data_IF_671884901112
#
_entry.id   IF_671884901112
#
_cell.length_a   1.000
_cell.length_b   1.000
_cell.length_c   1.000
_cell.angle_alpha   90.00
_cell.angle_beta   90.00
_cell.angle_gamma   90.00
#
_symmetry.space_group_name_H-M   'P 1'
#
loop_
_entity.id
_entity.type
_entity.pdbx_description
1 polymer ?
#
# COMPACT_ATOMS: atom_id res chain seq x y z
N UNK A 1 14.91 19.84 33.49
CA UNK A 1 14.10 19.34 32.48
C UNK A 1 14.85 19.00 31.19
N UNK A 2 15.25 18.22 31.03
CA UNK A 2 16.02 18.15 30.11
C UNK A 2 15.46 16.59 29.46
N UNK A 3 15.80 16.44 28.39
CA UNK A 3 14.94 15.45 27.27
C UNK A 3 13.83 15.92 26.82
N UNK A 4 13.59 16.41 25.78
CA UNK A 4 12.75 15.74 24.70
C UNK A 4 13.04 14.86 23.67
N UNK A 5 12.81 13.40 24.05
CA UNK A 5 13.37 12.61 22.64
C UNK A 5 12.23 12.22 22.38
N UNK A 6 11.57 13.25 20.93
CA UNK A 6 10.32 12.04 20.05
C UNK A 6 11.48 11.46 19.05
N UNK A 7 11.96 10.16 18.83
CA UNK A 7 11.98 9.82 17.24
C UNK A 7 11.38 9.17 16.61
N UNK A 8 11.21 9.82 15.48
CA UNK A 8 10.31 9.65 14.53
C UNK A 8 10.00 10.43 13.50
N UNK A 9 9.17 10.80 12.61
CA UNK A 9 9.38 12.13 11.42
C UNK A 9 9.36 12.96 11.78
N UNK A 10 8.91 13.37 12.93
CA UNK A 10 8.76 14.35 13.24
C UNK A 10 10.01 14.49 14.80
N UNK A 11 10.55 15.64 14.69
CA UNK A 11 11.85 15.98 15.69
C UNK A 11 11.49 17.32 16.08
N UNK A 12 11.42 17.93 16.93
CA UNK A 12 11.14 19.32 17.73
C UNK A 12 13.18 19.12 17.90
N UNK A 13 13.90 19.91 17.54
CA UNK A 13 15.37 19.78 17.62
C UNK A 13 15.78 21.20 18.75
N UNK A 14 16.59 21.02 19.46
CA UNK A 14 17.01 21.97 20.42
C UNK A 14 18.10 22.38 19.97
N UNK A 15 19.03 23.73 19.64
CA UNK A 15 19.68 24.25 19.07
C UNK A 15 20.94 24.14 20.10
N UNK A 16 22.27 23.08 20.07
CA UNK A 16 22.94 22.78 20.38
C UNK A 16 24.17 22.07 20.02
N UNK A 17 25.48 21.96 19.64
CA UNK A 17 26.42 21.52 18.84
C UNK A 17 26.11 19.99 18.74
N UNK A 18 25.40 19.11 19.27
CA UNK A 18 25.16 18.05 19.28
C UNK A 18 24.04 17.83 18.30
N UNK A 19 23.11 18.60 18.47
CA UNK A 19 21.58 19.12 17.32
C UNK A 19 21.96 19.37 16.06
N UNK A 20 23.62 19.32 15.77
CA UNK A 20 23.86 19.94 14.18
C UNK A 20 24.09 18.73 13.78
N UNK A 21 25.16 17.75 15.10
CA UNK A 21 25.60 16.12 14.21
C UNK A 21 24.06 15.54 13.55
N UNK A 22 23.36 15.58 14.89
CA UNK A 22 21.76 15.05 14.73
C UNK A 22 21.63 15.56 13.11
N UNK A 23 20.96 16.79 13.26
CA UNK A 23 20.55 17.41 11.57
C UNK A 23 21.15 16.91 10.53
N UNK A 24 22.26 16.59 10.43
CA UNK A 24 23.31 16.17 9.14
C UNK A 24 22.97 14.61 8.93
N UNK A 25 22.73 14.19 10.07
CA UNK A 25 22.46 12.28 9.89
C UNK A 25 21.28 12.27 9.82
N UNK A 26 20.58 12.92 10.05
CA UNK A 26 18.75 13.45 9.84
C UNK A 26 18.50 13.46 7.99
N UNK A 27 19.34 14.90 7.61
CA UNK A 27 19.35 14.99 6.70
C UNK A 27 19.89 13.99 5.43
N UNK A 28 20.74 13.18 6.01
CA UNK A 28 21.52 11.83 5.38
C UNK A 28 20.10 10.71 5.15
N UNK A 29 19.26 10.81 6.04
CA UNK A 29 18.61 9.90 6.44
C UNK A 29 17.28 10.06 5.37
N UNK A 30 16.73 10.95 5.06
CA UNK A 30 15.75 11.71 4.57
C UNK A 30 16.44 11.49 3.30
N UNK A 31 17.74 12.35 2.68
CA UNK A 31 18.20 11.61 0.96
C UNK A 31 18.71 10.29 1.63
N UNK A 32 18.38 9.27 1.79
CA UNK A 32 18.81 7.97 1.90
C UNK A 32 17.72 7.19 1.33
N UNK A 33 16.47 7.20 2.26
CA UNK A 33 14.90 7.08 1.73
C UNK A 33 14.37 7.85 0.05
N UNK A 34 14.86 8.84 -0.08
CA UNK A 34 14.51 9.67 -1.31
C UNK A 34 15.23 8.72 -2.11
N UNK A 35 16.60 8.19 -2.00
CA UNK A 35 17.15 8.09 -3.05
C UNK A 35 17.07 6.00 -3.42
N UNK A 36 16.33 5.56 -2.17
CA UNK A 36 15.90 4.22 -2.47
C UNK A 36 14.45 4.70 -3.04
N UNK A 37 14.23 5.46 -2.82
CA UNK A 37 12.68 5.46 -3.55
C UNK A 37 12.45 5.49 -4.92
N UNK A 38 13.71 6.36 -5.33
CA UNK A 38 13.99 7.09 -6.72
C UNK A 38 14.51 5.56 -7.12
N UNK A 39 15.52 4.82 -6.70
CA UNK A 39 16.02 4.01 -7.45
C UNK A 39 14.46 3.05 -7.70
N UNK A 40 13.95 3.13 -6.88
CA UNK A 40 12.43 2.32 -7.92
C UNK A 40 11.92 2.52 -8.59
N UNK A 41 11.57 3.90 -8.74
CA UNK A 41 10.93 4.49 -9.86
C UNK A 41 11.79 4.81 -11.15
N UNK A 42 13.29 5.25 -11.30
CA UNK A 42 13.69 5.67 -11.79
C UNK A 42 14.72 4.38 -12.70
N UNK A 43 14.74 2.98 -12.03
CA UNK A 43 15.81 2.10 -12.64
C UNK A 43 15.08 1.46 -13.67
N UNK A 44 15.36 1.38 -15.13
CA UNK A 44 15.17 0.83 -16.36
C UNK A 44 15.78 -0.77 -16.30
N UNK A 45 15.01 -1.80 -16.71
CA UNK A 45 15.35 -2.79 -17.21
C UNK A 45 15.38 -3.29 -19.12
N UNK A 46 16.17 -4.17 -19.62
CA UNK A 46 16.08 -4.18 -20.80
C UNK A 46 15.33 -5.58 -20.94
N UNK A 47 14.36 -6.09 -21.46
CA UNK A 47 13.50 -7.33 -21.52
C UNK A 47 13.52 -7.50 -22.86
N UNK A 48 13.79 -8.07 -23.54
CA UNK A 48 13.36 -8.33 -25.21
C UNK A 48 14.29 -6.85 -25.88
N UNK A 49 13.87 -6.03 -26.78
CA UNK A 49 13.80 -5.10 -27.19
C UNK A 49 13.23 -3.87 -26.30
N UNK A 50 12.72 -3.68 -25.27
CA UNK A 50 11.92 -2.83 -24.70
C UNK A 50 12.65 -2.92 -23.22
N UNK A 51 12.50 -1.09 -22.97
CA UNK A 51 13.01 -0.53 -21.79
C UNK A 51 12.06 -0.15 -20.76
N UNK A 52 11.75 -1.26 -19.90
CA UNK A 52 10.94 -0.68 -18.50
C UNK A 52 11.07 -0.56 -17.27
N UNK A 53 10.05 0.38 -16.90
CA UNK A 53 10.61 0.65 -15.19
C UNK A 53 9.71 -0.31 -14.61
N UNK A 54 9.47 0.23 -13.29
CA UNK A 54 9.05 -0.79 -12.55
C UNK A 54 7.48 -0.76 -12.15
N UNK A 55 7.18 0.89 -12.54
CA UNK A 55 5.50 0.54 -12.78
C UNK A 55 4.66 -0.17 -13.78
N UNK A 56 5.86 0.04 -15.15
CA UNK A 56 5.36 -0.70 -16.17
C UNK A 56 5.36 -2.17 -16.06
N UNK A 57 6.70 -2.38 -15.45
CA UNK A 57 6.08 -4.15 -15.46
C UNK A 57 5.17 -4.58 -14.20
N UNK A 58 4.92 -3.78 -13.27
CA UNK A 58 3.78 -3.67 -12.71
C UNK A 58 2.43 -3.91 -13.07
N UNK A 59 2.18 -2.97 -14.08
CA UNK A 59 1.12 -2.89 -15.02
C UNK A 59 1.21 -3.72 -15.76
N UNK A 60 2.13 -3.95 -16.69
CA UNK A 60 1.92 -5.84 -17.04
C UNK A 60 1.60 -6.56 -16.57
N UNK A 61 1.93 -7.40 -15.19
CA UNK A 61 1.82 -8.29 -14.54
C UNK A 61 -0.06 -8.31 -13.94
N UNK A 62 -0.08 -7.01 -14.00
CA UNK A 62 -1.48 -6.58 -13.29
C UNK A 62 -2.62 -7.02 -14.21
N UNK A 63 -2.21 -6.60 -15.67
CA UNK A 63 -3.11 -6.94 -17.02
C UNK A 63 -3.23 -7.70 -17.75
N UNK A 64 -1.94 -9.07 -17.90
CA UNK A 64 -1.24 -9.52 -18.58
C UNK A 64 -2.95 -10.78 -18.37
N UNK A 65 -3.06 -10.86 -17.58
CA UNK A 65 -3.68 -11.84 -16.68
C UNK A 65 -5.74 -11.82 -17.28
N UNK A 66 -5.69 -10.56 -17.34
CA UNK A 66 -7.00 -9.90 -18.02
C UNK A 66 -7.55 -10.48 -19.07
N UNK A 67 -6.48 -10.61 -20.32
CA UNK A 67 -7.00 -11.08 -21.55
C UNK A 67 -6.01 -12.48 -22.00
N UNK A 68 -6.50 -13.77 -21.19
CA UNK A 68 -5.98 -14.86 -21.30
C UNK A 68 -5.46 -15.04 -23.07
N UNK A 69 -6.47 -14.94 -24.05
CA UNK A 69 -6.02 -14.86 -25.31
C UNK A 69 -5.52 -14.27 -26.00
N UNK A 70 -4.56 -13.46 -25.09
CA UNK A 70 -3.90 -12.86 -25.63
C UNK A 70 -2.27 -13.45 -25.82
N UNK A 71 -2.26 -14.89 -24.65
CA UNK A 71 -1.10 -15.37 -25.05
C UNK A 71 -0.67 -15.69 -26.27
N UNK A 72 -0.10 -15.53 -26.76
CA UNK A 72 0.42 -16.79 -28.21
C UNK A 72 1.19 -18.15 -27.97
N UNK A 73 1.35 -18.10 -26.56
CA UNK A 73 1.69 -19.17 -26.16
C UNK A 73 1.80 -19.21 -24.74
N UNK A 74 1.21 -20.01 -23.86
CA UNK A 74 1.75 -20.01 -21.82
C UNK A 74 3.34 -20.06 -22.05
N UNK A 75 4.16 -21.08 -22.97
CA UNK A 75 5.02 -20.87 -22.38
C UNK A 75 6.36 -19.68 -22.79
N UNK A 76 5.56 -19.25 -24.11
CA UNK A 76 6.82 -17.87 -24.19
C UNK A 76 5.96 -17.01 -23.13
N UNK A 77 4.85 -17.26 -22.58
CA UNK A 77 4.19 -16.13 -21.45
C UNK A 77 4.96 -15.99 -19.85
N UNK A 78 5.18 -17.27 -19.89
CA UNK A 78 5.62 -17.84 -18.49
C UNK A 78 7.08 -17.34 -18.47
N UNK A 79 8.00 -17.14 -19.84
CA UNK A 79 9.15 -17.29 -19.35
C UNK A 79 9.75 -15.56 -19.82
N UNK A 80 8.86 -15.11 -20.29
CA UNK A 80 8.90 -13.52 -20.67
C UNK A 80 8.10 -12.54 -19.21
N UNK A 81 7.14 -13.20 -18.38
CA UNK A 81 7.16 -12.84 -17.07
C UNK A 81 8.59 -13.21 -16.08
N UNK A 82 8.81 -14.27 -16.10
CA UNK A 82 9.95 -14.46 -15.37
C UNK A 82 11.26 -13.37 -15.61
N UNK A 83 11.31 -13.32 -16.90
CA UNK A 83 12.61 -12.52 -17.33
C UNK A 83 12.39 -10.76 -16.55
N UNK A 84 10.89 -10.28 -16.19
CA UNK A 84 10.59 -9.21 -16.21
C UNK A 84 10.90 -8.80 -14.65
N UNK A 85 10.27 -10.35 -13.69
CA UNK A 85 10.23 -10.05 -12.67
C UNK A 85 12.05 -10.22 -11.69
N UNK A 86 12.61 -11.12 -12.85
CA UNK A 86 13.66 -11.14 -11.96
C UNK A 86 14.86 -10.14 -12.42
N UNK A 87 14.79 -9.52 -13.78
CA UNK A 87 15.33 -8.22 -14.25
C UNK A 87 15.23 -7.09 -13.29
N UNK A 88 13.84 -6.85 -12.88
CA UNK A 88 13.73 -5.80 -12.37
C UNK A 88 13.71 -5.56 -10.67
N UNK A 89 13.78 -6.60 -9.74
CA UNK A 89 13.90 -6.85 -8.64
C UNK A 89 15.34 -7.19 -8.62
N UNK A 90 15.86 -7.93 -9.26
CA UNK A 90 17.82 -8.46 -9.39
C UNK A 90 18.32 -6.91 -9.59
N UNK A 91 18.10 -5.88 -10.47
CA UNK A 91 18.42 -4.76 -10.83
C UNK A 91 18.46 -3.98 -9.54
N UNK A 92 16.91 -3.61 -8.98
CA UNK A 92 16.60 -2.38 -7.95
C UNK A 92 17.36 -3.01 -6.64
N UNK A 93 17.06 -4.37 -6.68
CA UNK A 93 17.70 -4.98 -5.02
C UNK A 93 19.46 -5.15 -4.78
N UNK A 94 19.34 -5.29 -5.84
CA UNK A 94 21.38 -4.81 -5.99
C UNK A 94 21.90 -3.59 -6.02
N UNK A 95 21.26 -2.69 -6.12
CA UNK A 95 21.62 -1.10 -6.07
C UNK A 95 21.10 -0.58 -4.54
N UNK A 96 19.91 -1.08 -4.27
CA UNK A 96 19.81 -0.47 -2.76
C UNK A 96 19.59 -1.21 -1.89
N UNK A 97 20.43 -2.09 -1.90
CA UNK A 97 20.50 -3.50 -0.92
C UNK A 97 21.98 -2.15 0.25
N UNK A 98 23.11 -1.51 -0.60
CA UNK A 98 23.81 -1.22 0.69
C UNK A 98 23.02 0.34 1.16
N UNK A 99 22.13 0.84 0.68
CA UNK A 99 21.59 1.60 1.14
C UNK A 99 20.76 1.09 2.14
N UNK A 100 19.70 0.24 1.74
CA UNK A 100 19.15 -0.09 2.71
C UNK A 100 19.85 -0.74 4.67
N UNK A 101 21.23 -1.34 4.26
CA UNK A 101 21.44 -1.86 5.17
C UNK A 101 22.18 -0.39 5.89
N UNK A 102 22.71 0.91 5.44
CA UNK A 102 22.45 2.13 6.18
C UNK A 102 21.55 2.66 6.72
N UNK A 103 20.09 2.40 5.94
CA UNK A 103 18.85 2.99 6.81
C UNK A 103 18.84 2.15 7.84
N UNK A 104 18.23 0.67 7.75
CA UNK A 104 18.82 -0.03 9.24
C UNK A 104 19.14 0.08 10.30
N UNK A 105 20.34 -0.02 10.37
CA UNK A 105 21.16 0.73 11.01
C UNK A 105 21.08 1.86 11.96
N UNK A 106 20.91 2.87 11.14
CA UNK A 106 20.33 4.26 11.64
C UNK A 106 19.16 4.45 12.26
N UNK A 107 18.04 3.26 12.29
CA UNK A 107 16.65 3.12 12.82
C UNK A 107 17.16 2.31 13.95
N UNK A 108 18.24 1.35 13.72
CA UNK A 108 18.78 0.61 15.08
C UNK A 108 19.12 1.94 16.23
N UNK A 109 20.14 2.65 15.99
CA UNK A 109 20.99 3.54 16.66
C UNK A 109 19.59 4.74 17.15
N UNK A 110 18.88 5.21 16.21
CA UNK A 110 17.45 5.47 16.82
C UNK A 110 16.76 5.36 17.98
N UNK A 111 16.46 3.87 17.58
CA UNK A 111 15.44 3.68 18.89
C UNK A 111 15.98 2.83 19.93
N UNK A 112 17.62 2.64 19.98
CA UNK A 112 18.33 2.24 21.16
C UNK A 112 18.72 3.34 21.80
N UNK A 113 18.39 4.74 20.84
CA UNK A 113 18.33 6.37 21.81
C UNK A 113 17.32 6.72 22.55
N UNK A 114 16.32 6.31 22.19
CA UNK A 114 14.64 6.26 23.02
C UNK A 114 14.81 5.07 24.14
N UNK A 115 15.84 4.36 24.17
CA UNK A 115 15.96 3.19 25.56
C UNK A 115 14.98 1.78 24.65
N UNK A 116 14.97 1.49 23.04
CA UNK A 116 14.36 0.22 22.55
C UNK A 116 15.63 -0.38 22.45
N UNK A 117 15.77 -1.84 22.64
CA UNK A 117 16.55 -2.56 22.13
C UNK A 117 16.72 -2.76 20.55
N UNK A 118 16.15 -2.10 19.48
CA UNK A 118 16.38 -1.90 18.29
C UNK A 118 14.67 -1.55 17.53
N UNK A 119 14.79 -1.17 16.69
CA UNK A 119 13.96 -0.72 15.45
C UNK A 119 12.56 -1.56 15.76
N UNK A 120 12.81 -2.58 15.56
CA UNK A 120 11.75 -3.74 15.79
C UNK A 120 10.57 -3.48 16.84
N UNK A 121 11.77 -3.31 18.21
CA UNK A 121 11.14 -3.57 19.62
C UNK A 121 9.91 -1.81 19.30
N UNK A 122 11.16 -0.83 18.82
CA UNK A 122 10.45 0.26 18.94
C UNK A 122 8.97 0.35 18.02
N UNK A 123 8.67 0.07 17.17
CA UNK A 123 7.75 -0.34 15.53
C UNK A 123 6.22 -1.23 16.63
N UNK A 124 7.18 -2.14 17.34
CA UNK A 124 6.24 -3.37 18.34
C UNK A 124 5.52 -2.43 19.23
N UNK A 125 6.07 -1.27 20.35
CA UNK A 125 5.69 -0.82 21.15
C UNK A 125 4.53 0.59 20.90
N UNK A 126 4.34 -0.08 19.94
CA UNK A 126 3.10 1.38 19.37
C UNK A 126 1.79 0.08 19.29
N UNK A 127 2.01 -0.45 19.49
CA UNK A 127 0.90 -2.15 20.05
C UNK A 127 0.19 -2.26 21.85
N UNK A 128 1.31 -0.94 22.43
CA UNK A 128 0.86 -0.83 23.67
C UNK A 128 1.43 -1.76 24.44
N UNK A 129 1.90 -1.53 25.55
CA UNK A 129 3.06 -1.54 26.25
C UNK A 129 2.26 -3.22 27.22
N UNK A 130 3.25 -4.57 26.76
CA UNK A 130 2.96 -5.60 27.33
C UNK A 130 2.18 -6.55 26.26
N UNK A 131 2.10 -6.20 24.60
CA UNK A 131 1.22 -6.67 23.76
C UNK A 131 2.18 -7.77 23.58
N UNK A 132 2.23 -9.43 23.59
CA UNK A 132 2.83 -9.81 22.66
C UNK A 132 2.15 -9.83 21.16
N UNK A 133 2.73 -9.10 19.91
CA UNK A 133 2.09 -9.39 19.08
C UNK A 133 2.78 -10.29 17.94
N UNK A 134 3.56 -10.28 18.19
CA UNK A 134 4.21 -11.55 17.89
C UNK A 134 4.21 -13.37 17.35
N UNK A 135 3.14 -13.55 18.80
CA UNK A 135 2.57 -14.43 19.39
C UNK A 135 1.08 -14.29 18.69
N UNK A 136 0.70 -13.03 19.01
CA UNK A 136 -1.13 -12.62 18.44
C UNK A 136 -0.69 -13.21 16.69
N UNK A 137 0.09 -12.58 15.87
CA UNK A 137 0.39 -12.74 14.52
C UNK A 137 0.17 -14.19 14.05
N UNK A 138 1.42 -14.49 15.02
CA UNK A 138 1.46 -16.29 15.09
C UNK A 138 0.40 -17.10 14.81
N UNK A 139 -0.95 -16.69 16.03
CA UNK A 139 -1.83 -17.51 16.70
C UNK A 139 -3.10 -17.32 15.11
N UNK A 140 -3.08 -15.99 14.78
CA UNK A 140 -3.78 -15.77 13.61
C UNK A 140 -3.03 -16.65 12.57
N UNK A 141 -2.12 -16.62 12.17
CA UNK A 141 -1.92 -17.38 11.03
C UNK A 141 -1.89 -18.90 10.71
N UNK A 142 -2.07 -19.07 12.26
CA UNK A 142 -1.91 -20.74 12.21
C UNK A 142 -3.49 -21.23 12.29
N UNK A 143 -4.67 -20.22 12.39
CA UNK A 143 -6.27 -20.49 12.17
C UNK A 143 -6.22 -19.89 10.68
N UNK A 144 -5.55 -19.12 10.32
CA UNK A 144 -5.96 -19.11 8.75
C UNK A 144 -5.59 -19.94 7.57
N UNK A 145 -3.96 -20.69 8.15
CA UNK A 145 -2.99 -21.46 7.20
C UNK A 145 -4.26 -22.36 6.64
N UNK A 146 -4.76 -23.21 7.12
CA UNK A 146 -5.91 -23.87 6.31
C UNK A 146 -6.78 -23.53 5.46
N UNK A 147 -6.93 -22.47 5.39
CA UNK A 147 -7.41 -22.00 3.86
C UNK A 147 -6.70 -21.55 3.30
N UNK A 148 -5.91 -20.84 3.51
CA UNK A 148 -4.49 -20.56 2.42
C UNK A 148 -3.83 -21.01 1.87
N UNK A 149 -3.83 -22.24 2.83
CA UNK A 149 -3.26 -23.84 1.95
C UNK A 149 -4.44 -24.50 0.57
N UNK A 150 -5.92 -24.74 1.32
CA UNK A 150 -6.62 -24.78 0.09
C UNK A 150 -6.74 -23.56 -0.97
N UNK A 151 -6.64 -22.50 -0.93
CA UNK A 151 -6.40 -21.54 -2.24
C UNK A 151 -5.64 -21.54 -2.95
N UNK A 152 -4.05 -21.62 -1.87
CA UNK A 152 -2.76 -22.00 -2.86
C UNK A 152 -3.09 -23.07 -3.40
N UNK A 153 -3.44 -24.37 -3.35
CA UNK A 153 -3.60 -25.27 -3.81
C UNK A 153 -4.25 -25.16 -4.62
N UNK A 154 -5.70 -24.89 -5.18
CA UNK A 154 -6.60 -24.14 -6.14
C UNK A 154 -5.84 -23.78 -7.31
N UNK A 155 -4.91 -22.32 -6.81
CA UNK A 155 -4.36 -21.41 -7.84
C UNK A 155 -3.33 -22.34 -8.21
N UNK A 156 -2.44 -23.30 -7.57
CA UNK A 156 -1.41 -23.66 -8.16
C UNK A 156 -2.19 -25.04 -9.11
N UNK A 157 -2.79 -25.41 -8.97
CA UNK A 157 -3.41 -26.38 -9.57
C UNK A 157 -3.78 -26.10 -10.97
N UNK A 158 -4.62 -24.90 -11.32
CA UNK A 158 -5.32 -24.03 -12.73
C UNK A 158 -3.71 -23.17 -13.30
N UNK A 159 -2.80 -23.27 -12.43
CA UNK A 159 -1.40 -22.08 -13.18
C UNK A 159 -0.76 -23.92 -13.87
N UNK A 160 -1.20 -24.62 -13.32
CA UNK A 160 -0.03 -25.76 -13.71
C UNK A 160 -0.85 -26.66 -14.92
N UNK A 161 -2.02 -26.32 -15.18
CA UNK A 161 -2.88 -26.52 -16.39
C UNK A 161 -2.37 -25.50 -17.51
N UNK A 162 -2.95 -24.39 -17.23
CA UNK A 162 -2.44 -23.49 -18.31
C UNK A 162 -0.78 -23.56 -18.67
N UNK A 163 0.57 -22.98 -17.52
CA UNK A 163 1.42 -23.43 -17.97
C UNK A 163 2.37 -24.90 -17.86
N UNK A 164 1.87 -26.11 -17.98
CA UNK A 164 2.05 -27.34 -18.19
C UNK A 164 2.52 -28.07 -16.62
N UNK A 165 3.15 -29.06 -16.22
CA UNK A 165 3.23 -29.46 -14.71
C UNK A 165 5.26 -29.51 -14.74
N UNK A 166 5.87 -29.10 -15.88
CA UNK A 166 7.14 -28.99 -15.81
C UNK A 166 7.35 -27.15 -15.65
N UNK A 167 6.91 -26.28 -16.37
CA UNK A 167 7.12 -25.68 -15.39
C UNK A 167 6.50 -25.24 -13.98
N UNK A 168 5.07 -25.88 -13.90
CA UNK A 168 4.54 -25.39 -12.14
C UNK A 168 4.20 -26.94 -11.64
N UNK A 169 5.42 -26.53 -10.60
CA UNK A 169 5.26 -28.34 -10.10
C UNK A 169 3.94 -28.36 -9.08
N UNK A 170 3.23 -29.14 -9.03
CA UNK A 170 1.56 -29.44 -8.61
C UNK A 170 1.98 -30.09 -6.90
N UNK A 171 3.22 -30.27 -6.34
CA UNK A 171 3.71 -30.76 -5.16
C UNK A 171 4.71 -29.73 -4.60
N UNK A 172 5.22 -28.53 -5.58
CA UNK A 172 6.06 -27.42 -4.88
C UNK A 172 5.40 -26.08 -4.57
N UNK A 173 6.39 -25.44 -4.20
CA UNK A 173 5.84 -23.86 -4.58
C UNK A 173 5.45 -23.13 -5.70
N UNK A 174 4.57 -22.39 -5.83
CA UNK A 174 3.92 -21.59 -7.26
C UNK A 174 4.92 -20.78 -7.27
N UNK A 175 5.49 -20.86 -8.59
CA UNK A 175 6.95 -19.59 -9.21
C UNK A 175 6.02 -18.12 -9.06
N UNK A 176 6.42 -17.50 -8.03
CA UNK A 176 6.61 -15.93 -7.83
C UNK A 176 6.18 -15.08 -8.42
N UNK A 177 6.81 -15.30 -9.88
CA UNK A 177 6.04 -14.18 -11.39
C UNK A 177 5.21 -14.49 -11.59
N UNK A 178 4.12 -15.55 -11.45
CA UNK A 178 3.04 -16.00 -11.97
C UNK A 178 1.78 -15.14 -11.01
N UNK A 179 1.50 -14.79 -9.79
CA UNK A 179 1.13 -14.19 -8.90
C UNK A 179 0.24 -12.95 -9.39
N UNK A 180 0.48 -12.38 -10.47
CA UNK A 180 -0.62 -11.31 -10.80
C UNK A 180 0.20 -9.83 -10.60
N UNK A 181 1.82 -10.13 -9.79
CA UNK A 181 1.91 -8.90 -9.04
C UNK A 181 3.02 -8.81 -9.05
N UNK A 182 4.00 -8.27 -8.60
CA UNK A 182 5.83 -8.00 -8.39
C UNK A 182 6.03 -8.69 -7.35
N UNK A 183 5.11 -8.55 -6.10
CA UNK A 183 5.26 -8.88 -4.87
C UNK A 183 4.75 -10.30 -4.53
N UNK A 184 3.80 -10.73 -5.41
CA UNK A 184 3.22 -11.52 -5.01
C UNK A 184 1.79 -11.73 -4.25
N UNK A 185 1.66 -10.61 -3.89
CA UNK A 185 0.77 -9.91 -2.80
C UNK A 185 -0.65 -9.94 -3.39
N UNK A 186 -0.94 -9.61 -4.58
CA UNK A 186 -2.33 -9.02 -4.99
C UNK A 186 -2.56 -10.35 -5.92
N UNK A 187 -3.08 -11.49 -5.49
CA UNK A 187 -4.01 -12.55 -6.41
C UNK A 187 -5.14 -12.17 -7.17
N UNK A 188 -5.63 -11.23 -6.78
CA UNK A 188 -6.97 -10.75 -7.54
C UNK A 188 -6.84 -10.41 -8.88
N UNK A 189 -5.86 -10.60 -9.72
CA UNK A 189 -6.05 -10.49 -10.87
C UNK A 189 -5.65 -11.35 -11.58
N UNK A 190 -5.49 -12.59 -10.97
CA UNK A 190 -5.49 -13.91 -11.63
C UNK A 190 -7.20 -14.28 -11.63
N UNK A 191 -8.15 -13.73 -11.47
CA UNK A 191 -9.76 -14.06 -11.09
C UNK A 191 -9.82 -14.36 -12.16
N UNK A 192 -10.18 -13.50 -13.40
CA UNK A 192 -10.70 -14.05 -14.82
C UNK A 192 -9.40 -15.51 -15.59
N UNK A 193 -8.69 -15.45 -14.96
CA UNK A 193 -8.30 -16.59 -15.23
C UNK A 193 -8.49 -18.16 -15.22
N UNK A 194 -8.66 -17.86 -13.43
CA UNK A 194 -8.80 -19.20 -12.51
C UNK A 194 -10.12 -19.11 -12.07
N UNK A 195 -10.75 -18.35 -12.63
CA UNK A 195 -12.29 -18.71 -12.30
C UNK A 195 -12.70 -19.76 -12.51
N UNK A 196 -13.91 -20.79 -11.69
CA UNK A 196 -14.40 -21.94 -11.86
C UNK A 196 -15.49 -21.93 -13.07
N UNK A 197 -15.85 -20.71 -12.82
CA UNK A 197 -17.22 -20.56 -14.09
C UNK A 197 -17.13 -19.52 -14.57
N UNK A 198 -17.54 -19.44 -15.89
CA UNK A 198 -17.44 -18.67 -17.07
C UNK A 198 -18.80 -17.24 -17.09
N UNK A 199 -19.91 -17.91 -16.13
CA UNK A 199 -20.87 -17.15 -15.86
C UNK A 199 -20.59 -16.24 -14.47
N UNK A 200 -19.48 -15.83 -14.18
CA UNK A 200 -19.73 -14.29 -13.77
C UNK A 200 -20.36 -13.26 -14.18
N UNK A 201 -21.02 -12.32 -13.22
CA UNK A 201 -21.53 -11.24 -13.45
C UNK A 201 -21.06 -10.57 -12.72
N UNK A 202 -19.47 -9.32 -13.02
CA UNK A 202 -18.99 -8.80 -12.35
C UNK A 202 -19.84 -7.44 -12.50
N UNK A 203 -20.49 -7.03 -11.05
CA UNK A 203 -21.44 -6.30 -11.29
C UNK A 203 -20.67 -5.08 -11.59
N UNK A 204 -22.08 -3.94 -12.87
CA UNK A 204 -21.27 -3.19 -13.62
C UNK A 204 -20.66 -2.13 -12.66
N UNK A 205 -19.01 -1.58 -12.90
CA UNK A 205 -18.69 -0.46 -12.50
C UNK A 205 -19.38 1.03 -12.96
N UNK A 206 -20.45 0.68 -14.24
CA UNK A 206 -20.42 1.71 -14.58
C UNK A 206 -22.08 2.26 -14.55
N UNK A 207 -22.16 4.01 -14.35
CA UNK A 207 -23.77 3.88 -14.22
C UNK A 207 -23.73 4.07 -13.13
N UNK A 208 -23.31 3.73 -11.77
CA UNK A 208 -23.64 3.66 -10.21
C UNK A 208 -24.01 5.00 -10.02
N UNK A 209 -23.31 6.24 -10.25
CA UNK A 209 -23.64 7.45 -10.12
C UNK A 209 -23.46 8.47 -11.54
N UNK A 210 -24.69 9.27 -11.55
CA UNK A 210 -24.30 10.71 -12.84
C UNK A 210 -23.14 11.28 -12.72
N UNK A 211 -22.53 11.93 -11.30
CA UNK A 211 -21.42 12.49 -11.34
C UNK A 211 -21.00 12.20 -10.04
N UNK A 212 -19.71 12.76 -9.64
CA UNK A 212 -18.71 12.38 -8.53
C UNK A 212 -19.73 13.13 -7.22
N UNK A 213 -20.60 14.46 -7.29
CA UNK A 213 -21.27 14.78 -6.74
C UNK A 213 -22.35 14.29 -5.80
N UNK A 214 -23.36 13.50 -6.87
CA UNK A 214 -23.98 12.70 -6.31
C UNK A 214 -23.31 11.84 -5.33
N UNK A 215 -22.53 10.98 -5.95
CA UNK A 215 -21.26 9.90 -4.93
C UNK A 215 -21.04 10.45 -3.70
N UNK A 216 -20.63 11.81 -3.72
CA UNK A 216 -20.53 12.43 -2.41
C UNK A 216 -21.49 12.60 -1.31
N UNK A 217 -22.77 12.92 -2.12
CA UNK A 217 -23.83 13.07 -1.00
C UNK A 217 -24.76 11.54 -0.77
N UNK A 218 -24.43 10.34 -1.58
CA UNK A 218 -24.77 9.14 -1.36
C UNK A 218 -24.27 8.72 -0.38
N UNK A 219 -22.32 8.74 -0.26
CA UNK A 219 -21.46 8.37 0.91
C UNK A 219 -22.26 9.28 2.23
N UNK A 220 -22.02 10.58 2.35
CA UNK A 220 -22.51 11.59 3.32
C UNK A 220 -23.94 10.86 3.98
N UNK A 221 -24.88 10.67 3.51
CA UNK A 221 -26.47 10.24 3.43
C UNK A 221 -25.74 9.12 4.30
N UNK A 222 -25.44 7.47 3.56
CA UNK A 222 -25.15 6.91 4.13
C UNK A 222 -24.53 7.02 5.73
N UNK A 223 -23.41 7.58 6.19
CA UNK A 223 -23.19 7.66 7.51
C UNK A 223 -24.46 8.30 7.98
N UNK A 224 -25.15 9.12 7.76
CA UNK A 224 -25.74 9.78 8.65
C UNK A 224 -27.33 8.73 9.11
N UNK A 225 -27.34 7.63 8.14
CA UNK A 225 -28.38 6.58 7.98
C UNK A 225 -28.17 5.62 9.08
N UNK A 226 -26.61 5.16 8.77
CA UNK A 226 -26.09 4.50 10.05
C UNK A 226 -26.10 5.10 11.45
N UNK A 227 -26.51 6.11 12.11
CA UNK A 227 -26.61 7.19 13.01
C UNK A 227 -25.73 7.89 13.13
N UNK A 228 -24.20 7.95 12.32
CA UNK A 228 -23.49 9.05 12.67
C UNK A 228 -23.91 10.80 13.07
N UNK A 229 -22.89 11.65 13.26
CA UNK A 229 -22.89 12.84 13.40
C UNK A 229 -22.83 13.49 12.33
N UNK A 230 -23.68 14.09 11.56
CA UNK A 230 -23.83 14.85 10.40
C UNK A 230 -22.44 15.65 10.52
N UNK A 231 -21.75 15.58 9.42
CA UNK A 231 -20.44 16.16 9.10
C UNK A 231 -20.04 18.39 9.37
N UNK A 232 -19.22 18.61 9.53
CA UNK A 232 -19.43 19.83 9.94
C UNK A 232 -19.72 20.82 8.31
N UNK A 233 -20.52 22.19 8.53
CA UNK A 233 -21.35 22.39 7.29
C UNK A 233 -20.11 22.62 6.07
N UNK A 234 -19.47 22.85 6.38
CA UNK A 234 -18.31 23.00 5.53
C UNK A 234 -17.03 22.22 4.79
N UNK A 235 -17.39 21.14 5.62
CA UNK A 235 -16.78 20.04 5.46
C UNK A 235 -16.46 19.42 3.86
N UNK A 236 -18.02 19.04 3.65
CA UNK A 236 -18.13 18.93 1.56
C UNK A 236 -17.35 19.91 1.35
N UNK A 237 -17.86 21.29 1.31
CA UNK A 237 -17.22 22.77 0.64
C UNK A 237 -16.00 22.81 0.54
N UNK A 238 -15.02 22.62 2.01
CA UNK A 238 -13.52 22.63 1.64
C UNK A 238 -13.04 21.67 1.07
N UNK A 239 -13.67 20.00 1.12
CA UNK A 239 -13.15 19.37 0.74
C UNK A 239 -12.66 19.49 -0.97
N UNK A 240 -11.79 18.26 -1.39
CA UNK A 240 -11.59 18.51 -2.80
C UNK A 240 -11.74 17.00 -3.15
N UNK A 241 -12.88 16.56 -4.07
CA UNK A 241 -12.88 15.15 -4.37
C UNK A 241 -12.77 14.97 -6.23
N UNK A 242 -12.80 16.27 -6.56
CA UNK A 242 -11.81 16.05 -8.06
C UNK A 242 -10.90 16.70 -8.42
N UNK A 243 -9.70 16.66 -9.86
CA UNK A 243 -8.66 17.65 -10.17
C UNK A 243 -9.47 18.37 -10.35
N UNK A 244 -8.69 19.65 -9.93
CA UNK A 244 -8.97 20.92 -9.67
C UNK A 244 -8.20 21.51 -11.00
N UNK A 245 -6.83 21.36 -10.57
CA UNK A 245 -5.74 21.87 -11.29
C UNK A 245 -4.69 20.77 -11.64
N UNK A 246 -3.96 21.10 -12.77
CA UNK A 246 -3.09 19.65 -13.34
C UNK A 246 -2.01 19.87 -12.73
N UNK A 247 -1.46 20.28 -11.45
CA UNK A 247 -0.25 20.66 -10.22
C UNK A 247 -1.20 19.97 -8.86
N UNK A 248 -2.51 19.60 -9.03
CA UNK A 248 -3.00 18.91 -7.83
C UNK A 248 -2.61 17.38 -7.67
N UNK A 249 -2.23 16.95 -6.37
CA UNK A 249 -1.56 15.68 -6.53
C UNK A 249 -2.68 14.20 -6.13
N UNK A 250 -3.11 13.66 -7.03
CA UNK A 250 -4.14 12.58 -6.61
C UNK A 250 -3.83 11.94 -5.81
N UNK A 251 -2.81 12.16 -4.68
CA UNK A 251 -2.88 11.38 -2.91
C UNK A 251 -4.44 11.48 -2.24
N UNK A 252 -4.81 9.92 -2.35
CA UNK A 252 -6.14 10.37 -1.85
C UNK A 252 -6.16 10.18 -0.42
N UNK A 253 -6.54 11.21 0.39
CA UNK A 253 -6.32 11.18 2.07
C UNK A 253 -7.42 12.21 2.87
N UNK A 254 -7.69 11.64 4.17
CA UNK A 254 -8.63 12.44 4.93
C UNK A 254 -7.56 12.92 6.25
N UNK A 255 -8.04 14.38 6.12
CA UNK A 255 -6.97 15.42 6.42
C UNK A 255 -8.07 15.77 8.08
N UNK A 256 -7.37 15.72 9.28
CA UNK A 256 -7.70 16.30 10.22
C UNK A 256 -6.75 17.62 10.23
N UNK A 257 -6.92 19.03 10.72
CA UNK A 257 -6.60 20.07 10.82
C UNK A 257 -6.10 20.99 12.18
N UNK A 258 -6.22 19.90 13.20
CA UNK A 258 -6.10 19.53 14.66
C UNK A 258 -6.55 21.10 15.47
N UNK A 259 -7.82 21.79 14.33
CA UNK A 259 -7.92 23.06 14.63
C UNK A 259 -9.46 23.12 14.98
N UNK A 260 -9.83 21.80 16.19
CA UNK A 260 -11.25 21.27 16.30
C UNK A 260 -12.26 20.78 15.41
N UNK A 261 -13.56 21.42 15.38
CA UNK A 261 -13.72 20.38 13.99
C UNK A 261 -13.91 20.93 12.15
N UNK A 262 -12.43 21.00 11.78
CA UNK A 262 -12.02 21.52 10.73
C UNK A 262 -11.23 20.04 10.12
N UNK A 263 -11.85 19.31 9.71
CA UNK A 263 -11.53 17.70 8.41
C UNK A 263 -12.02 18.17 7.15
N UNK A 264 -11.07 17.54 6.35
CA UNK A 264 -11.10 17.57 5.08
C UNK A 264 -10.85 16.36 4.28
N UNK A 265 -11.50 16.09 3.04
CA UNK A 265 -10.89 15.16 2.57
C UNK A 265 -10.27 15.63 0.56
N UNK A 266 -9.07 15.04 0.33
CA UNK A 266 -8.48 14.98 -1.00
C UNK A 266 -9.03 13.45 -1.40
N UNK A 267 -9.26 13.81 -2.96
CA UNK A 267 -9.00 12.77 -3.62
C UNK A 267 -9.41 13.48 -5.05
N UNK A 268 -9.49 12.12 -5.68
CA UNK A 268 -9.60 12.66 -7.89
C UNK A 268 -10.05 11.66 -7.68
N UNK A 269 -11.61 11.73 -7.44
CA UNK A 269 -12.52 10.48 -7.63
C UNK A 269 -12.64 10.77 -9.22
N UNK A 270 -13.16 9.56 -10.10
CA UNK A 270 -14.31 9.19 -10.90
C UNK A 270 -15.57 8.88 -10.33
N UNK A 271 -16.32 8.72 -11.26
CA UNK A 271 -17.71 8.24 -10.24
C UNK A 271 -18.37 6.68 -10.28
N UNK A 272 -17.34 5.90 -10.15
CA UNK A 272 -17.17 4.53 -10.24
C UNK A 272 -16.99 3.67 -9.25
N UNK A 273 -17.17 2.70 -9.21
CA UNK A 273 -17.41 1.72 -7.42
C UNK A 273 -15.99 1.82 -7.20
N UNK A 274 -15.12 1.57 -7.77
CA UNK A 274 -13.41 1.76 -7.08
C UNK A 274 -13.04 3.26 -6.17
N UNK A 275 -13.98 3.90 -6.61
CA UNK A 275 -13.63 5.34 -6.12
C UNK A 275 -14.67 5.59 -4.83
N UNK A 276 -15.53 4.88 -4.92
CA UNK A 276 -16.89 4.96 -4.07
C UNK A 276 -15.85 3.88 -2.57
N UNK A 277 -15.71 3.28 -3.12
CA UNK A 277 -14.74 2.00 -1.88
C UNK A 277 -14.06 3.18 -1.09
N UNK A 278 -12.98 3.83 -1.82
CA UNK A 278 -12.21 4.48 -1.47
C UNK A 278 -12.74 5.90 -0.67
N UNK A 279 -13.55 6.33 -1.28
CA UNK A 279 -14.72 7.32 -0.77
C UNK A 279 -15.43 7.07 0.60
N UNK A 280 -15.62 6.06 0.83
CA UNK A 280 -16.27 5.34 1.87
C UNK A 280 -15.41 5.30 3.01
N UNK A 281 -14.13 5.17 2.55
CA UNK A 281 -12.75 4.83 3.88
C UNK A 281 -12.54 6.39 4.21
N UNK A 282 -12.32 7.18 3.38
CA UNK A 282 -12.13 8.89 3.94
C UNK A 282 -13.21 9.30 4.72
N UNK A 283 -13.95 9.17 4.27
CA UNK A 283 -15.19 9.59 5.06
C UNK A 283 -15.52 9.05 6.67
N UNK A 284 -15.10 7.40 6.40
CA UNK A 284 -15.01 6.87 7.85
C UNK A 284 -13.49 7.62 8.75
N UNK A 285 -12.71 7.86 7.69
CA UNK A 285 -11.57 8.33 8.72
C UNK A 285 -12.07 9.52 9.18
N UNK A 286 -12.70 10.62 8.28
CA UNK A 286 -13.08 12.06 8.78
C UNK A 286 -13.78 12.12 10.10
N UNK A 287 -14.85 10.84 9.92
CA UNK A 287 -15.89 10.50 11.39
C UNK A 287 -14.59 9.97 12.30
N UNK A 288 -14.04 9.63 12.24
CA UNK A 288 -12.84 8.95 13.29
C UNK A 288 -12.59 10.26 13.46
N UNK A 289 -11.95 10.44 13.14
CA UNK A 289 -11.24 12.05 13.51
C UNK A 289 -11.93 13.26 14.47
N UNK A 290 -13.26 12.84 13.53
CA UNK A 290 -14.00 13.92 14.72
C UNK A 290 -14.79 13.31 16.14
N UNK A 291 -14.89 11.82 16.17
CA UNK A 291 -15.16 11.35 16.94
C UNK A 291 -14.46 11.90 18.04
N UNK A 292 -12.82 12.08 17.89
CA UNK A 292 -11.77 12.04 18.99
C UNK A 292 -11.16 13.78 19.15
N UNK A 293 -12.01 14.68 18.11
CA UNK A 293 -12.07 16.27 17.98
C UNK A 293 -12.11 16.33 19.73
N UNK A 294 -10.87 17.37 20.15
CA UNK A 294 -11.69 17.82 21.69
C UNK A 294 -11.60 16.90 22.87
N UNK A 295 -12.02 15.98 22.77
CA UNK A 295 -12.08 14.58 23.75
C UNK A 295 -10.67 13.90 23.93
N UNK A 296 -9.67 13.94 23.40
CA UNK A 296 -8.54 13.67 23.50
C UNK A 296 -6.99 14.93 23.89
N UNK A 297 -6.25 15.35 24.46
CA UNK A 297 -5.22 15.78 24.63
C UNK A 297 -4.07 15.92 23.37
N UNK A 298 -4.05 16.76 22.59
CA UNK A 298 -2.81 16.32 21.46
C UNK A 298 -1.87 15.78 21.99
N UNK A 299 -1.30 14.31 21.99
CA UNK A 299 0.33 13.93 22.33
C UNK A 299 0.93 14.74 22.06
N UNK A 300 1.36 15.75 22.49
CA UNK A 300 2.78 16.57 22.41
C UNK A 300 4.09 15.43 22.89
#
# INVERSE_FOLDING_TARGET
>A
MDEALRIGTDTLVLENEESKEYSQKWMNLTMLQHNLKRNLETTKVTVGSDELRFSDVQNILNTMYKMPSTFESPCLAYFTQMDFWHGILAKIGRKSRPDFITLRDLYNEAAAKNGFAGATEEILHDYGAGTDIKSLVSSIWIDIFPLYKKLHSVVRFELGALFTEDLVNLQGAIPAHLLGSIHGDAWEHLFELLSPDDQYELIDDEGLFMNVEEMVQYVDNMFKDLGFPPMPQDFIKNSKFQKLDETDSCEAGAWDFKGGDVFRIHMCASHKRKDLRQMIFLFAQAHFYRAFSGNEPLAL
#
